data_IF_335478827335
#
_entry.id   IF_335478827335
#
_cell.length_a   1.000
_cell.length_b   1.000
_cell.length_c   1.000
_cell.angle_alpha   90.00
_cell.angle_beta   90.00
_cell.angle_gamma   90.00
#
_symmetry.space_group_name_H-M   'P 1'
#
loop_
_entity.id
_entity.type
_entity.pdbx_description
1 polymer ?
#
# COMPACT_ATOMS: atom_id res chain seq x y z
N UNK A 1 -29.91 30.12 -15.72
CA UNK A 1 -28.71 29.58 -16.27
C UNK A 1 -27.60 30.28 -15.03
N UNK A 2 -28.47 30.58 -13.86
CA UNK A 2 -27.17 31.44 -13.39
C UNK A 2 -27.12 31.46 -11.27
N UNK A 3 -27.11 29.82 -11.13
CA UNK A 3 -27.49 30.04 -9.68
C UNK A 3 -26.29 29.38 -9.05
N UNK A 4 -25.12 28.68 -10.25
CA UNK A 4 -24.37 28.59 -9.72
C UNK A 4 -22.52 29.35 -9.75
N UNK A 5 -23.00 30.68 -9.80
CA UNK A 5 -21.74 31.91 -9.53
C UNK A 5 -21.88 32.62 -8.73
N UNK A 6 -22.58 31.99 -7.28
CA UNK A 6 -22.09 32.70 -6.35
C UNK A 6 -21.78 32.04 -5.02
N UNK A 7 -21.39 30.79 -5.05
CA UNK A 7 -20.65 30.30 -4.07
C UNK A 7 -19.71 30.84 -3.83
N UNK A 8 -18.80 31.58 -2.95
CA UNK A 8 -17.92 31.89 -2.89
C UNK A 8 -16.61 30.72 -2.76
N UNK A 9 -15.62 30.68 -3.51
CA UNK A 9 -14.41 29.95 -3.41
C UNK A 9 -13.88 28.87 -2.19
N UNK A 10 -13.60 30.05 -1.13
CA UNK A 10 -13.95 29.64 0.23
C UNK A 10 -14.86 29.01 0.61
N UNK A 11 -16.17 28.88 0.58
CA UNK A 11 -16.91 28.60 1.09
C UNK A 11 -17.07 26.37 0.39
N UNK A 12 -16.33 26.80 -0.97
CA UNK A 12 -16.06 25.24 -0.72
C UNK A 12 -15.41 25.05 -0.49
N UNK A 13 -14.19 25.77 -0.03
CA UNK A 13 -13.09 24.76 0.63
C UNK A 13 -13.66 24.39 1.80
N UNK A 14 -14.06 24.96 2.54
CA UNK A 14 -14.65 25.34 3.64
C UNK A 14 -15.30 23.87 3.87
N UNK A 15 -16.18 23.50 3.11
CA UNK A 15 -16.91 22.58 3.17
C UNK A 15 -16.08 21.03 2.58
N UNK A 16 -15.54 21.30 1.79
CA UNK A 16 -14.36 20.22 1.30
C UNK A 16 -13.45 19.63 2.10
N UNK A 17 -12.98 20.52 2.81
CA UNK A 17 -12.07 20.67 4.30
C UNK A 17 -12.91 19.66 5.37
N UNK A 18 -14.03 20.22 5.72
CA UNK A 18 -14.84 19.54 7.05
C UNK A 18 -15.11 18.30 6.68
N UNK A 19 -15.50 17.89 5.05
CA UNK A 19 -15.90 16.50 4.86
C UNK A 19 -14.35 15.62 4.89
N UNK A 20 -13.39 16.51 4.37
CA UNK A 20 -12.25 15.29 4.56
C UNK A 20 -11.79 15.16 5.78
N UNK A 21 -11.68 15.47 6.77
CA UNK A 21 -11.61 15.82 8.25
C UNK A 21 -12.28 14.86 8.48
N UNK A 22 -13.49 14.54 8.67
CA UNK A 22 -14.68 13.67 8.82
C UNK A 22 -14.39 12.47 8.09
N UNK A 23 -14.36 12.37 7.10
CA UNK A 23 -13.57 10.80 6.60
C UNK A 23 -12.48 10.54 7.32
N UNK A 24 -11.22 11.56 6.85
CA UNK A 24 -9.96 10.56 7.70
C UNK A 24 -10.21 10.42 9.14
N UNK A 25 -10.34 11.10 10.05
CA UNK A 25 -10.52 11.16 11.91
C UNK A 25 -10.24 9.25 12.26
N UNK A 26 -11.38 8.35 11.55
CA UNK A 26 -11.69 6.88 11.58
C UNK A 26 -11.18 5.92 11.01
N UNK A 27 -10.97 6.36 9.64
CA UNK A 27 -10.71 5.82 8.18
C UNK A 27 -8.97 5.67 8.48
N UNK A 28 -8.51 6.51 8.58
CA UNK A 28 -6.83 6.47 8.19
C UNK A 28 -6.54 5.55 9.20
N UNK A 29 -6.91 5.74 10.58
CA UNK A 29 -6.36 4.77 11.64
C UNK A 29 -6.88 3.02 11.31
N UNK A 30 -8.09 2.97 10.89
CA UNK A 30 -8.03 2.03 10.69
C UNK A 30 -7.17 1.20 9.41
N UNK A 31 -7.68 1.87 8.17
CA UNK A 31 -6.79 1.52 7.27
C UNK A 31 -4.96 1.15 7.25
N UNK A 32 -4.52 1.83 8.57
CA UNK A 32 -3.53 1.57 8.24
C UNK A 32 -2.81 0.39 9.47
N UNK A 33 -4.02 0.13 10.62
CA UNK A 33 -4.35 -1.41 11.32
C UNK A 33 -4.99 -2.50 9.97
N UNK A 34 -5.27 -2.41 9.71
CA UNK A 34 -5.95 -3.44 8.48
C UNK A 34 -4.81 -3.85 7.50
N UNK A 35 -3.68 -2.98 7.12
CA UNK A 35 -2.59 -2.36 6.57
C UNK A 35 -1.70 -3.63 6.91
N UNK A 36 -1.44 -2.87 8.01
CA UNK A 36 -0.73 -3.95 9.16
C UNK A 36 -0.09 -5.43 9.58
N UNK A 37 -2.05 -5.61 9.52
CA UNK A 37 -2.52 -6.71 9.72
C UNK A 37 -2.33 -7.95 8.78
N UNK A 38 -2.96 -7.39 7.40
CA UNK A 38 -2.69 -7.78 6.20
C UNK A 38 -0.71 -8.22 5.88
N UNK A 39 -0.02 -7.20 6.37
CA UNK A 39 1.39 -7.50 6.26
C UNK A 39 2.17 -8.47 6.87
N UNK A 40 1.85 -7.98 8.15
CA UNK A 40 1.90 -9.03 9.28
C UNK A 40 1.81 -10.51 9.09
N UNK A 41 0.25 -10.98 8.70
CA UNK A 41 -0.02 -12.27 7.93
C UNK A 41 1.03 -13.23 6.82
N UNK A 42 1.58 -12.10 5.91
CA UNK A 42 1.94 -12.78 4.39
C UNK A 42 3.59 -12.23 4.05
N UNK A 43 4.48 -11.47 5.59
CA UNK A 43 5.35 -11.32 5.77
C UNK A 43 6.12 -12.31 5.41
N UNK A 44 6.32 -13.79 6.29
CA UNK A 44 7.14 -14.81 6.22
C UNK A 44 6.70 -15.44 4.89
N UNK A 45 6.23 -14.99 3.71
CA UNK A 45 6.05 -15.80 2.40
C UNK A 45 6.90 -14.38 1.40
N UNK A 46 6.72 -13.47 1.79
CA UNK A 46 7.22 -12.27 0.95
C UNK A 46 9.31 -12.94 0.61
N UNK A 47 9.69 -13.19 -0.56
CA UNK A 47 11.51 -13.84 -0.17
C UNK A 47 11.98 -12.41 -0.33
N UNK A 48 11.64 -11.56 -0.07
CA UNK A 48 12.31 -10.32 -0.13
C UNK A 48 12.48 -9.72 1.11
N UNK A 49 11.51 -10.41 2.03
CA UNK A 49 12.24 -9.62 3.76
C UNK A 49 12.39 -10.42 4.33
N UNK A 50 11.72 -11.91 4.11
CA UNK A 50 12.25 -13.00 4.21
C UNK A 50 13.12 -13.88 3.40
N UNK A 51 14.74 -14.08 3.56
CA UNK A 51 15.52 -14.58 2.70
C UNK A 51 15.22 -15.87 2.20
N UNK A 52 14.97 -16.45 1.06
CA UNK A 52 14.78 -17.90 0.38
C UNK A 52 16.08 -18.77 0.35
N UNK A 53 16.65 -19.95 0.65
CA UNK A 53 17.65 -20.84 0.52
C UNK A 53 17.62 -20.52 -1.34
N UNK A 54 18.99 -20.59 -1.22
CA UNK A 54 19.76 -20.32 -2.14
C UNK A 54 19.22 -21.16 -3.74
N UNK A 55 18.78 -22.26 -2.96
CA UNK A 55 17.88 -23.77 -3.95
C UNK A 55 16.57 -23.25 -4.70
N UNK A 56 16.14 -22.58 -3.34
CA UNK A 56 14.99 -22.10 -4.21
C UNK A 56 14.58 -20.23 -4.78
N UNK A 57 15.75 -19.88 -4.50
CA UNK A 57 15.69 -18.39 -5.87
C UNK A 57 16.23 -19.08 -7.06
N UNK A 58 15.03 -18.22 -8.19
CA UNK A 58 14.91 -18.37 -9.44
C UNK A 58 16.22 -17.65 -9.86
N UNK A 59 16.45 -16.47 -9.80
CA UNK A 59 17.73 -16.10 -9.89
C UNK A 59 18.88 -16.07 -10.03
N UNK A 60 19.23 -16.86 -8.76
CA UNK A 60 20.32 -17.62 -8.64
C UNK A 60 20.80 -18.35 -9.77
N UNK A 61 22.31 -17.90 -10.05
CA UNK A 61 22.97 -18.67 -11.13
C UNK A 61 22.84 -20.56 -10.37
N UNK A 62 22.10 -21.54 -11.42
CA UNK A 62 22.20 -22.67 -11.27
C UNK A 62 23.69 -23.14 -11.55
N UNK A 63 24.63 -23.67 -10.20
CA UNK A 63 25.56 -24.44 -10.90
C UNK A 63 25.05 -25.04 -11.72
N UNK A 64 25.69 -25.54 -12.97
CA UNK A 64 26.01 -26.83 -13.49
C UNK A 64 26.64 -27.36 -12.76
N UNK A 65 26.36 -28.55 -12.50
CA UNK A 65 27.69 -29.84 -11.93
C UNK A 65 27.72 -30.01 -13.15
N UNK A 66 29.29 -28.97 -13.62
CA UNK A 66 29.93 -30.35 -14.30
C UNK A 66 30.27 -31.46 -14.71
N UNK A 67 29.67 -32.37 -15.25
CA UNK A 67 29.63 -33.15 -15.75
C UNK A 67 30.55 -33.41 -16.75
N UNK A 68 32.07 -33.83 -16.48
CA UNK A 68 33.33 -34.10 -16.90
C UNK A 68 32.87 -35.57 -17.06
N UNK A 69 32.05 -35.88 -18.29
CA UNK A 69 32.04 -37.04 -19.17
C UNK A 69 33.48 -37.01 -19.51
#
# INVERSE_FOLDING_TARGET
>A
MLVRSLIPDQFIRREMVRYTVELSTDYVSKAAADLMAYCDAHIREDPLIVPVPASENPFREKKFFCTIL
#
